data_IF_014020579039
#
_entry.id   IF_014020579039
#
_cell.length_a   1.000
_cell.length_b   1.000
_cell.length_c   1.000
_cell.angle_alpha   90.00
_cell.angle_beta   90.00
_cell.angle_gamma   90.00
#
_symmetry.space_group_name_H-M   'P 1'
#
loop_
_entity.id
_entity.type
_entity.pdbx_description
1 polymer ?
#
# COMPACT_ATOMS: atom_id res chain seq x y z
N UNK A 1 -2.67 5.00 2.92
CA UNK A 1 -1.19 4.50 2.70
C UNK A 1 -0.44 5.82 2.78
N UNK A 2 0.91 5.51 3.39
CA UNK A 2 1.42 6.46 2.64
C UNK A 2 2.37 6.74 1.67
N UNK A 3 1.91 7.90 1.59
CA UNK A 3 2.95 8.40 -0.24
C UNK A 3 4.16 7.64 0.38
N UNK A 4 4.94 7.09 -1.18
CA UNK A 4 6.28 7.47 -1.44
C UNK A 4 7.21 8.70 -1.28
N UNK A 5 8.50 8.59 -0.53
CA UNK A 5 9.20 9.26 -0.68
C UNK A 5 9.98 10.03 -1.76
N UNK A 6 9.46 10.91 -2.47
CA UNK A 6 9.84 11.65 -3.37
C UNK A 6 10.97 12.70 -3.26
N UNK A 7 11.79 12.97 -4.60
CA UNK A 7 13.18 14.08 -4.09
C UNK A 7 12.58 15.36 -3.67
N UNK A 8 11.26 15.53 -3.48
CA UNK A 8 10.80 16.92 -2.64
C UNK A 8 10.10 16.35 -1.62
N UNK A 9 9.82 15.10 -0.69
CA UNK A 9 9.21 15.11 0.34
C UNK A 9 9.89 14.27 1.22
N UNK A 10 11.16 13.84 0.89
CA UNK A 10 12.09 13.39 1.75
C UNK A 10 12.62 13.91 2.49
N UNK A 11 12.57 13.72 4.36
CA UNK A 11 13.52 14.41 5.13
C UNK A 11 14.74 14.36 4.77
N UNK A 12 15.34 13.14 4.10
CA UNK A 12 16.91 13.54 3.58
C UNK A 12 16.65 13.21 2.00
N UNK A 13 16.99 14.00 1.19
CA UNK A 13 16.74 13.84 -0.55
C UNK A 13 17.96 13.15 -0.81
N UNK A 14 18.01 12.20 -1.54
CA UNK A 14 18.90 11.63 -2.62
C UNK A 14 19.48 12.35 -2.86
N UNK A 15 21.15 12.03 -3.49
CA UNK A 15 21.88 12.79 -4.27
C UNK A 15 21.63 13.04 -5.61
N UNK A 16 21.86 14.13 -6.54
CA UNK A 16 21.61 14.29 -7.64
C UNK A 16 21.45 12.93 -8.93
N UNK A 17 22.71 12.01 -8.16
CA UNK A 17 22.91 11.34 -9.53
C UNK A 17 22.16 9.65 -8.48
N UNK A 18 21.61 9.68 -7.70
CA UNK A 18 21.10 8.37 -6.92
C UNK A 18 19.14 8.58 -7.04
N UNK A 19 18.63 7.84 -7.11
CA UNK A 19 17.21 7.40 -7.55
C UNK A 19 17.07 7.83 -6.03
N UNK A 20 15.40 8.34 -6.03
CA UNK A 20 14.13 8.92 -4.85
C UNK A 20 13.51 7.26 -4.62
N UNK A 21 12.72 7.04 -3.67
CA UNK A 21 12.30 6.19 -3.06
C UNK A 21 11.54 5.66 -4.50
N UNK A 22 10.42 6.57 -4.64
CA UNK A 22 9.01 6.64 -5.99
C UNK A 22 10.23 6.19 -7.50
N UNK A 23 11.72 6.59 -7.35
CA UNK A 23 11.54 6.22 -9.15
C UNK A 23 12.41 4.62 -8.57
N UNK A 24 13.24 4.65 -7.39
CA UNK A 24 13.80 3.23 -7.48
C UNK A 24 12.49 2.39 -7.49
N UNK A 25 11.21 2.02 -7.10
CA UNK A 25 10.18 1.60 -6.97
C UNK A 25 9.96 1.55 -8.39
N UNK A 26 9.72 2.08 -9.38
CA UNK A 26 9.42 2.42 -10.93
C UNK A 26 10.28 1.64 -11.52
N UNK A 27 11.96 1.96 -11.06
CA UNK A 27 12.41 1.21 -12.04
C UNK A 27 12.35 -0.22 -11.89
N UNK A 28 11.93 -0.84 -10.33
CA UNK A 28 11.89 -2.24 -10.61
C UNK A 28 10.83 -3.06 -10.96
N UNK A 29 9.31 -1.99 -10.56
CA UNK A 29 8.39 -2.10 -10.97
C UNK A 29 8.10 -2.32 -12.87
N UNK A 30 8.42 -1.41 -13.66
CA UNK A 30 8.33 -1.19 -15.15
C UNK A 30 9.90 -1.05 -15.79
N UNK A 31 11.18 -1.12 -15.01
CA UNK A 31 12.20 -1.47 -15.87
C UNK A 31 12.53 0.14 -16.52
N UNK A 32 12.02 0.88 -15.65
CA UNK A 32 12.27 2.52 -16.15
C UNK A 32 11.49 3.22 -14.81
N UNK A 33 12.52 4.87 -14.95
CA UNK A 33 12.53 5.74 -14.24
C UNK A 33 11.71 7.03 -14.37
N UNK A 34 11.25 7.05 -15.86
CA UNK A 34 10.57 7.83 -16.50
C UNK A 34 9.19 8.45 -15.59
N UNK A 35 8.60 9.67 -15.60
CA UNK A 35 7.71 10.45 -14.72
C UNK A 35 6.40 9.50 -15.32
N UNK A 36 6.21 9.10 -16.13
CA UNK A 36 5.12 8.75 -16.41
C UNK A 36 4.78 6.88 -15.54
N UNK A 37 6.19 6.26 -15.11
CA UNK A 37 6.62 5.44 -14.80
C UNK A 37 5.75 5.50 -13.12
N UNK A 38 6.41 6.77 -12.40
CA UNK A 38 6.65 7.16 -11.45
C UNK A 38 5.30 7.71 -10.93
N UNK A 39 4.38 8.56 -11.87
CA UNK A 39 2.85 8.82 -11.05
C UNK A 39 1.98 7.35 -11.34
N UNK A 40 2.34 6.33 -11.99
CA UNK A 40 1.87 5.26 -11.99
C UNK A 40 1.48 4.83 -10.32
N UNK A 41 2.63 5.14 -9.69
CA UNK A 41 2.32 4.32 -8.11
C UNK A 41 2.68 5.90 -7.09
N UNK A 42 2.14 7.27 -7.74
CA UNK A 42 1.95 8.69 -6.55
C UNK A 42 1.41 8.40 -5.88
N UNK A 43 0.34 7.43 -5.38
CA UNK A 43 -0.94 7.64 -4.28
C UNK A 43 -0.63 6.43 -3.55
N UNK A 44 0.40 5.56 -3.57
CA UNK A 44 1.11 4.26 -2.20
C UNK A 44 -0.18 3.44 -2.05
N UNK A 45 0.00 2.44 -2.68
CA UNK A 45 -0.60 1.68 -2.87
C UNK A 45 -0.26 0.14 -1.81
N UNK A 46 -1.29 -0.15 -1.37
CA UNK A 46 -1.61 -1.09 -0.55
C UNK A 46 -2.22 -2.29 -0.92
N UNK A 47 -1.95 -4.06 -0.79
CA UNK A 47 -2.50 -4.99 -1.42
C UNK A 47 -3.43 -5.37 -0.58
N UNK A 48 -4.62 -5.38 -0.55
CA UNK A 48 -5.58 -6.70 0.52
C UNK A 48 -6.10 -7.28 -0.15
N UNK A 49 -5.76 -8.60 0.98
CA UNK A 49 -5.56 -10.54 0.36
C UNK A 49 -6.30 -11.79 0.72
N UNK A 50 -6.86 -11.93 0.37
CA UNK A 50 -7.45 -13.41 1.09
C UNK A 50 -6.92 -14.43 0.56
N UNK A 51 -6.32 -15.41 1.52
CA UNK A 51 -6.25 -16.83 1.14
C UNK A 51 -6.85 -17.89 2.01
N UNK A 52 -7.46 -18.78 1.64
CA UNK A 52 -8.16 -19.87 1.87
C UNK A 52 -7.63 -21.14 1.91
N UNK A 53 -6.72 -21.90 2.94
CA UNK A 53 -6.25 -23.11 2.67
C UNK A 53 -7.05 -24.06 2.49
N UNK A 54 -6.27 -25.48 2.30
CA UNK A 54 -7.05 -26.68 1.70
C UNK A 54 -7.63 -27.32 3.00
N UNK A 55 -7.49 -26.77 4.26
CA UNK A 55 -8.48 -27.04 5.58
C UNK A 55 -9.42 -26.24 5.49
N UNK A 56 -9.86 -25.23 4.63
CA UNK A 56 -10.86 -24.43 5.15
C UNK A 56 -10.73 -22.91 5.66
N UNK A 57 -9.78 -22.97 6.50
CA UNK A 57 -8.98 -21.65 7.03
C UNK A 57 -8.89 -20.38 6.36
N UNK A 58 -9.26 -19.20 6.59
CA UNK A 58 -8.96 -18.23 5.36
C UNK A 58 -8.21 -17.48 6.54
N UNK A 59 -7.07 -16.88 5.65
CA UNK A 59 -6.64 -15.85 5.90
C UNK A 59 -7.12 -14.37 5.60
N UNK A 60 -7.23 -13.59 5.64
CA UNK A 60 -7.25 -11.91 5.34
C UNK A 60 -6.10 -10.87 5.95
N UNK A 61 -5.37 -10.23 4.38
CA UNK A 61 -4.37 -9.45 5.43
C UNK A 61 -4.84 -7.58 4.45
N UNK A 62 -4.90 -6.55 5.06
CA UNK A 62 -4.91 -5.15 4.74
C UNK A 62 -3.65 -4.92 4.01
N UNK A 63 -2.13 -5.02 3.94
CA UNK A 63 -1.28 -5.21 2.76
C UNK A 63 -1.24 -3.76 4.04
N UNK A 64 -1.29 -2.96 5.01
CA UNK A 64 -1.20 -1.79 5.61
C UNK A 64 -0.87 -2.17 7.17
N UNK A 65 -0.08 -0.63 7.84
CA UNK A 65 -0.44 -1.03 9.18
C UNK A 65 -1.49 0.08 9.63
N UNK A 66 -2.13 1.00 8.75
CA UNK A 66 -3.03 1.64 9.33
C UNK A 66 -4.64 1.47 9.28
N UNK A 67 -4.56 0.55 9.01
CA UNK A 67 -6.06 -0.13 8.72
C UNK A 67 -6.72 -0.40 10.67
N UNK A 68 -5.95 -0.03 11.29
CA UNK A 68 -6.47 -0.27 12.94
C UNK A 68 -6.99 1.47 12.86
N UNK A 69 -6.09 1.97 12.60
CA UNK A 69 -6.47 3.72 12.31
C UNK A 69 -7.39 3.90 11.68
N UNK A 70 -7.36 3.21 10.76
CA UNK A 70 -8.93 4.01 9.83
C UNK A 70 -10.55 2.96 10.79
N UNK A 71 -9.83 2.25 11.38
CA UNK A 71 -11.65 1.42 12.33
C UNK A 71 -11.64 2.66 13.85
N UNK A 72 -10.52 3.13 13.90
CA UNK A 72 -10.41 4.02 15.33
C UNK A 72 -11.07 5.73 14.67
N UNK A 73 -10.48 6.02 13.84
CA UNK A 73 -11.19 6.74 12.81
C UNK A 73 -12.65 7.26 12.33
N UNK A 74 -13.26 5.72 12.53
CA UNK A 74 -14.19 5.50 11.87
C UNK A 74 -15.03 5.46 10.59
N UNK A 75 -13.82 5.32 9.63
CA UNK A 75 -14.00 5.15 8.35
C UNK A 75 -15.09 4.25 7.37
N UNK A 76 -15.74 4.57 7.21
CA UNK A 76 -17.00 3.77 6.37
C UNK A 76 -16.59 2.73 5.68
N UNK A 77 -15.36 2.91 4.92
CA UNK A 77 -14.91 1.97 3.97
C UNK A 77 -14.11 0.73 4.61
N UNK A 78 -13.45 1.04 5.61
CA UNK A 78 -12.36 0.52 6.87
C UNK A 78 -13.93 -0.17 7.35
N UNK A 79 -14.33 0.38 8.27
CA UNK A 79 -15.85 -0.54 8.82
C UNK A 79 -16.06 -1.76 7.93
N UNK A 80 -16.80 -1.19 6.86
CA UNK A 80 -17.24 -1.71 5.85
C UNK A 80 -16.65 -3.49 5.61
N UNK A 81 -15.86 -2.96 5.06
CA UNK A 81 -14.83 -4.31 4.78
C UNK A 81 -14.45 -4.95 6.29
N UNK A 82 -14.38 -4.75 6.75
CA UNK A 82 -14.06 -5.41 7.89
C UNK A 82 -15.10 -6.47 9.01
N UNK A 83 -16.37 -5.52 8.62
CA UNK A 83 -17.70 -6.45 9.47
C UNK A 83 -17.97 -7.27 8.09
N UNK A 84 -17.59 -7.17 6.65
CA UNK A 84 -17.91 -8.45 5.72
C UNK A 84 -16.80 -9.54 5.76
N UNK A 85 -16.04 -9.08 6.22
CA UNK A 85 -14.97 -9.88 6.50
C UNK A 85 -15.45 -10.95 8.00
N UNK A 86 -15.94 -10.39 9.09
CA UNK A 86 -15.75 -10.94 10.14
C UNK A 86 -17.25 -11.80 10.68
N UNK A 87 -18.60 -10.82 9.17
CA UNK A 87 -20.20 -11.62 9.00
C UNK A 87 -19.79 -13.04 8.57
N UNK A 88 -18.57 -13.02 7.10
CA UNK A 88 -18.26 -13.92 6.55
C UNK A 88 -17.39 -15.33 7.26
N UNK A 89 -16.66 -14.58 8.40
CA UNK A 89 -15.34 -15.81 8.53
C UNK A 89 -15.61 -16.25 9.96
N UNK A 90 -16.54 -15.23 11.19
CA UNK A 90 -16.81 -15.87 12.65
C UNK A 90 -18.03 -16.80 12.58
#
# INVERSE_FOLDING_TARGET
>A
PAAHFTRTTAARPPKPNEPAEDEFIAGRLFGTRDAAAVERISHGHAVLGSYTSAGGGTVVTSGCTDWAHGLAGRDPQVERITANVLDRLG
#
